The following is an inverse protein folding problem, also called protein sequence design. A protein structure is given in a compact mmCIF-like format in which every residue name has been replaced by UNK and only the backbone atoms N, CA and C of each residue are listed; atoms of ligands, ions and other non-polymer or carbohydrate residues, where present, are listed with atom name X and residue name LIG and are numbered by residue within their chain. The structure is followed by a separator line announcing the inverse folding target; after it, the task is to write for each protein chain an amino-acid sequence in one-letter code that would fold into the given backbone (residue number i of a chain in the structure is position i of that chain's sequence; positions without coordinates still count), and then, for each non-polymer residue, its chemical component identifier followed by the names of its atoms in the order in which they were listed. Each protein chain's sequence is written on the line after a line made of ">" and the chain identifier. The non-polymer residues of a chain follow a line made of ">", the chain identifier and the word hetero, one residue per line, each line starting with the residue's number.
data_IF_371098254103
#
_entry.id   IF_371098254103
#
_cell.length_a   1.000
_cell.length_b   1.000
_cell.length_c   1.000
_cell.angle_alpha   90.00
_cell.angle_beta   90.00
_cell.angle_gamma   90.00
#
_symmetry.space_group_name_H-M   'P 1'
#
loop_
_entity.id
_entity.type
_entity.pdbx_description
1 polymer ?
#
# COMPACT_ATOMS: atom_id res chain seq x y z
N UNK A 1 -59.73 -1.54 6.98
CA UNK A 1 -58.98 -2.24 5.61
C UNK A 1 -58.30 -1.06 5.39
N UNK A 2 -56.99 -1.62 5.26
CA UNK A 2 -56.17 -0.55 4.65
C UNK A 2 -56.21 -0.70 3.23
N UNK A 3 -56.80 0.88 2.71
CA UNK A 3 -56.50 0.77 0.85
C UNK A 3 -55.61 -0.01 0.49
N UNK A 4 -56.05 -0.45 -0.78
CA UNK A 4 -55.23 -0.93 -1.63
C UNK A 4 -54.11 -0.73 -2.40
N UNK A 5 -54.91 0.81 -2.64
CA UNK A 5 -54.10 1.71 -2.94
C UNK A 5 -52.35 2.19 -2.39
N UNK A 6 -52.34 1.68 -1.24
CA UNK A 6 -51.23 2.06 -0.58
C UNK A 6 -50.07 0.77 -1.15
N UNK A 7 -50.97 -0.56 -1.29
CA UNK A 7 -50.30 -1.48 -1.35
C UNK A 7 -49.31 -1.97 -2.79
N UNK A 8 -50.16 -0.73 -3.48
CA UNK A 8 -50.22 -0.78 -5.20
C UNK A 8 -48.89 0.69 -5.47
N UNK A 9 -48.91 1.59 -4.28
CA UNK A 9 -47.47 2.28 -4.39
C UNK A 9 -46.74 1.73 -4.18
N UNK A 10 -46.40 1.16 -2.85
CA UNK A 10 -45.22 -0.01 -2.62
C UNK A 10 -44.61 -0.77 -3.55
N UNK A 11 -45.88 -1.32 -4.52
CA UNK A 11 -45.12 -2.36 -5.45
C UNK A 11 -44.97 -1.69 -6.49
N UNK A 12 -45.33 -0.65 -6.99
CA UNK A 12 -45.21 0.32 -8.26
C UNK A 12 -43.32 1.05 -7.59
N UNK A 13 -42.81 1.41 -6.54
CA UNK A 13 -41.98 1.68 -5.90
C UNK A 13 -40.69 0.81 -6.15
N UNK A 14 -41.53 -0.39 -5.66
CA UNK A 14 -40.32 -1.39 -5.47
C UNK A 14 -39.64 -2.37 -6.99
N UNK A 15 -40.94 -2.10 -8.04
CA UNK A 15 -40.98 -2.55 -9.13
C UNK A 15 -40.14 -1.33 -9.72
N UNK A 16 -39.85 0.20 -9.65
CA UNK A 16 -39.17 1.46 -10.12
C UNK A 16 -37.60 0.82 -9.48
N UNK A 17 -37.44 0.29 -8.23
CA UNK A 17 -36.31 0.69 -7.55
C UNK A 17 -35.28 -0.99 -8.52
N UNK A 18 -36.46 -1.48 -8.65
CA UNK A 18 -35.39 -3.04 -8.94
C UNK A 18 -35.25 -2.72 -10.72
N UNK A 19 -35.73 -1.79 -11.55
CA UNK A 19 -35.47 -1.20 -12.56
C UNK A 19 -34.39 -0.51 -13.07
N UNK A 20 -34.10 0.33 -11.81
CA UNK A 20 -33.16 1.59 -11.68
C UNK A 20 -32.05 0.53 -11.30
N UNK A 21 -32.16 -0.15 -10.14
CA UNK A 21 -30.66 -1.20 -10.27
C UNK A 21 -30.33 -2.29 -11.02
N UNK A 22 -31.39 -2.84 -12.14
CA UNK A 22 -31.31 -3.21 -13.32
C UNK A 22 -30.41 -2.39 -14.75
N UNK A 23 -30.58 -1.19 -14.81
CA UNK A 23 -30.15 -0.21 -15.80
C UNK A 23 -28.80 -0.14 -15.34
N UNK A 24 -28.76 -0.06 -13.47
CA UNK A 24 -27.19 0.40 -13.52
C UNK A 24 -26.03 -0.49 -13.64
N UNK A 25 -26.30 -2.00 -12.95
CA UNK A 25 -26.26 -2.77 -13.17
C UNK A 25 -25.35 -3.52 -14.63
N UNK A 26 -26.72 -2.88 -15.94
CA UNK A 26 -26.76 -3.20 -16.98
C UNK A 26 -25.44 -2.34 -17.90
N UNK A 27 -25.23 -1.06 -17.39
CA UNK A 27 -24.41 -0.50 -17.56
C UNK A 27 -22.88 -0.46 -17.06
N UNK A 28 -23.04 -0.74 -15.50
CA UNK A 28 -21.90 -0.94 -15.48
C UNK A 28 -20.81 -2.30 -16.29
N UNK A 29 -21.75 -3.25 -16.71
CA UNK A 29 -21.43 -4.39 -17.30
C UNK A 29 -20.60 -4.07 -18.82
N UNK A 30 -21.44 -3.09 -19.42
CA UNK A 30 -21.24 -2.38 -20.33
C UNK A 30 -19.84 -1.78 -20.49
N UNK A 31 -19.82 -0.89 -19.26
CA UNK A 31 -17.89 -0.45 -19.21
C UNK A 31 -16.87 -1.50 -18.72
N UNK A 32 -17.42 -2.50 -18.02
CA UNK A 32 -16.30 -3.66 -17.93
C UNK A 32 -15.62 -4.05 -19.13
N UNK A 33 -17.02 -4.59 -19.97
CA UNK A 33 -16.90 -4.97 -21.41
C UNK A 33 -15.59 -4.29 -22.20
N UNK A 34 -15.83 -2.82 -22.08
CA UNK A 34 -15.25 -2.12 -23.24
C UNK A 34 -13.70 -1.50 -22.40
N UNK A 35 -13.42 -2.47 -21.16
CA UNK A 35 -12.33 -3.16 -20.60
C UNK A 35 -11.69 -3.79 -21.14
N UNK A 36 -10.80 -3.84 -22.14
CA UNK A 36 -10.58 -5.75 -21.98
C UNK A 36 -9.53 -6.42 -21.18
N UNK A 37 -8.54 -5.63 -20.98
CA UNK A 37 -7.65 -5.80 -19.75
C UNK A 37 -7.79 -5.10 -18.32
N UNK A 38 -8.55 -6.24 -17.33
CA UNK A 38 -8.54 -6.08 -16.17
C UNK A 38 -7.94 -7.00 -14.59
N UNK A 39 -7.18 -6.29 -14.31
CA UNK A 39 -6.31 -6.43 -13.51
C UNK A 39 -6.45 -6.40 -12.38
N UNK A 40 -6.95 -7.29 -11.14
CA UNK A 40 -7.06 -6.89 -9.84
C UNK A 40 -6.18 -7.48 -8.82
N UNK A 41 -5.50 -6.70 -7.96
CA UNK A 41 -4.19 -7.16 -7.22
C UNK A 41 -4.91 -6.66 -5.70
N UNK A 42 -4.52 -8.48 -5.08
CA UNK A 42 -5.00 -8.48 -4.13
C UNK A 42 -3.75 -9.07 -3.24
N UNK A 43 -4.21 -9.37 -1.79
CA UNK A 43 -2.60 -9.63 -0.69
C UNK A 43 -2.84 -9.00 0.55
N UNK A 44 -1.92 -9.66 1.39
CA UNK A 44 -2.12 -9.14 2.71
C UNK A 44 -0.88 -7.05 2.60
N UNK A 45 0.21 -7.54 1.96
CA UNK A 45 0.95 -6.45 1.27
C UNK A 45 1.76 -6.03 0.52
N UNK A 46 2.18 -5.03 0.08
CA UNK A 46 2.41 -4.71 -1.44
C UNK A 46 1.35 -3.96 -2.36
N UNK A 47 0.50 -4.16 -2.12
CA UNK A 47 -0.52 -4.15 -3.72
C UNK A 47 -0.49 -2.82 -4.42
N UNK A 48 -0.53 -1.97 -3.55
CA UNK A 48 -0.09 -0.61 -4.36
C UNK A 48 1.18 -0.25 -5.03
N UNK A 49 2.29 -1.16 -4.92
CA UNK A 49 3.26 -0.70 -5.38
C UNK A 49 3.23 -1.70 -6.75
N UNK A 50 2.82 -3.10 -6.20
CA UNK A 50 2.35 -4.07 -7.41
C UNK A 50 1.42 -3.24 -8.36
N UNK A 51 0.34 -2.33 -8.03
CA UNK A 51 -0.68 -2.16 -8.73
C UNK A 51 0.04 -1.25 -9.74
N UNK A 52 1.11 0.03 -9.21
CA UNK A 52 1.85 1.26 -9.91
C UNK A 52 2.80 0.13 -10.73
N UNK A 53 3.42 -1.08 -10.31
CA UNK A 53 4.58 -0.90 -11.49
C UNK A 53 3.81 -2.04 -12.66
N UNK A 54 2.82 -2.93 -12.38
CA UNK A 54 1.82 -3.31 -13.21
C UNK A 54 1.37 -2.67 -14.52
N UNK A 55 0.62 -1.24 -13.53
CA UNK A 55 0.31 -0.22 -15.03
C UNK A 55 1.67 0.98 -15.43
N UNK A 56 2.74 1.16 -14.70
CA UNK A 56 4.07 1.40 -15.61
C UNK A 56 4.34 0.22 -16.54
N UNK A 57 4.39 -0.52 -16.33
CA UNK A 57 4.88 -2.11 -17.26
C UNK A 57 4.25 -2.28 -18.56
N UNK A 58 2.81 -2.03 -17.90
CA UNK A 58 1.94 -2.20 -19.18
C UNK A 58 2.11 -0.86 -20.36
N UNK A 59 1.94 0.30 -19.93
CA UNK A 59 2.20 1.69 -20.72
C UNK A 59 3.20 1.74 -21.31
N UNK A 60 4.46 0.79 -21.05
CA UNK A 60 5.71 0.69 -21.63
C UNK A 60 5.15 0.18 -23.78
N UNK A 61 4.14 -0.21 -23.38
CA UNK A 61 3.74 -1.16 -24.84
C UNK A 61 2.28 -0.30 -25.54
N UNK A 62 2.83 1.20 -25.69
CA UNK A 62 1.63 2.33 -25.74
C UNK A 62 0.24 1.87 -25.13
N UNK A 63 -0.10 1.08 -24.55
CA UNK A 63 -1.15 0.58 -23.77
C UNK A 63 -1.52 1.87 -23.07
N UNK A 64 -3.28 2.13 -23.07
CA UNK A 64 -3.58 3.32 -22.85
C UNK A 64 -4.00 2.26 -20.76
N UNK A 65 -3.48 2.25 -20.28
CA UNK A 65 -3.58 2.13 -18.52
C UNK A 65 -4.25 3.19 -17.20
N UNK A 66 -4.93 2.66 -16.87
CA UNK A 66 -5.78 3.00 -15.78
C UNK A 66 -5.12 2.58 -14.57
N UNK A 67 -4.46 2.92 -13.57
CA UNK A 67 -4.79 2.19 -12.27
C UNK A 67 -5.38 2.94 -10.86
N UNK A 68 -5.46 2.05 -10.34
CA UNK A 68 -6.18 2.97 -8.64
C UNK A 68 -5.78 2.11 -8.06
N UNK A 69 -4.80 2.83 -6.47
CA UNK A 69 -3.98 2.42 -5.80
C UNK A 69 -5.33 2.49 -4.39
N UNK A 70 -4.96 2.41 -3.31
CA UNK A 70 -5.83 2.53 -2.02
C UNK A 70 -4.44 2.58 -0.46
N UNK A 71 -3.63 2.49 -1.02
CA UNK A 71 -2.23 2.24 -0.18
C UNK A 71 -2.27 3.73 0.90
N UNK A 72 -1.09 4.48 1.28
CA UNK A 72 -0.96 5.28 2.11
C UNK A 72 -1.81 7.10 1.76
N UNK A 73 -2.10 6.83 0.55
CA UNK A 73 -3.33 8.02 0.16
C UNK A 73 -4.02 7.04 -1.34
N UNK A 74 -5.22 6.91 -1.21
CA UNK A 74 -5.85 6.64 -2.70
C UNK A 74 -5.95 7.27 -3.75
N UNK A 75 -5.19 6.99 -4.78
CA UNK A 75 -5.16 7.21 -5.86
C UNK A 75 -5.62 7.05 -6.93
N UNK A 76 -6.21 8.12 -8.12
CA UNK A 76 -6.65 7.68 -9.32
C UNK A 76 -5.69 7.81 -10.55
N UNK A 77 -4.72 7.19 -10.95
CA UNK A 77 -3.32 7.15 -12.28
C UNK A 77 -3.59 7.27 -13.07
N UNK A 78 -3.92 7.99 -13.86
CA UNK A 78 -3.99 7.92 -15.60
C UNK A 78 -2.72 7.43 -16.10
N UNK A 79 -1.95 8.09 -15.99
CA UNK A 79 -0.60 7.94 -16.40
C UNK A 79 0.72 8.13 -15.72
N UNK A 80 1.95 7.98 -15.66
CA UNK A 80 3.09 8.28 -14.79
C UNK A 80 3.06 9.50 -14.11
N UNK A 81 2.59 10.54 -14.86
CA UNK A 81 3.02 11.68 -14.46
C UNK A 81 1.23 12.98 -14.01
N UNK A 82 0.34 12.22 -14.38
CA UNK A 82 -1.01 12.69 -13.83
C UNK A 82 -1.49 11.68 -12.99
N UNK A 83 -1.78 12.10 -11.43
CA UNK A 83 -2.32 11.05 -10.75
C UNK A 83 -3.46 11.76 -9.41
N UNK A 84 -4.73 11.91 -9.37
CA UNK A 84 -5.37 11.98 -8.62
C UNK A 84 -6.00 11.98 -6.83
N UNK A 85 -5.85 12.68 -6.42
CA UNK A 85 -6.54 11.46 -4.88
C UNK A 85 -8.29 11.28 -5.12
N UNK A 86 -8.21 10.32 -4.33
CA UNK A 86 -9.51 9.71 -4.70
C UNK A 86 -10.13 10.12 -3.22
N UNK A 87 -11.19 10.97 -3.46
CA UNK A 87 -11.82 11.99 -2.36
C UNK A 87 -12.76 10.71 -1.78
N UNK A 88 -12.64 10.85 -0.67
CA UNK A 88 -14.09 9.68 0.35
C UNK A 88 -14.91 10.81 0.89
N UNK A 89 -16.63 10.94 1.23
CA UNK A 89 -17.08 11.78 2.01
C UNK A 89 -17.69 10.29 3.42
N UNK A 90 -16.11 9.10 3.68
CA UNK A 90 -16.60 8.53 4.87
C UNK A 90 -15.63 6.96 4.39
N UNK A 91 -15.66 5.97 5.10
CA UNK A 91 -15.11 4.74 5.37
C UNK A 91 -15.31 4.36 4.00
N UNK A 92 -13.63 3.71 3.56
CA UNK A 92 -13.46 3.13 2.26
C UNK A 92 -14.36 2.07 2.07
N UNK A 93 -15.26 1.64 0.90
CA UNK A 93 -16.16 1.23 0.67
C UNK A 93 -16.08 0.56 -1.18
N UNK A 94 -16.50 -0.59 -1.04
CA UNK A 94 -16.28 -0.85 -2.63
C UNK A 94 -17.13 -0.26 -3.49
N UNK A 95 -17.91 -0.07 -3.15
CA UNK A 95 -19.10 0.97 -4.31
C UNK A 95 -17.82 1.88 -5.26
N UNK A 96 -16.83 2.48 -4.67
CA UNK A 96 -15.97 3.36 -4.52
C UNK A 96 -15.33 2.46 -6.35
N UNK A 97 -15.38 1.94 -6.05
CA UNK A 97 -14.45 0.90 -7.66
C UNK A 97 -15.99 1.16 -8.90
N UNK A 98 -17.35 1.15 -8.33
CA UNK A 98 -18.17 0.88 -9.63
C UNK A 98 -17.97 2.83 -10.07
N UNK A 99 -17.66 3.75 -9.67
CA UNK A 99 -17.11 5.13 -9.83
C UNK A 99 -15.82 5.08 -10.44
N UNK A 100 -14.91 4.30 -9.82
CA UNK A 100 -13.75 4.44 -10.44
C UNK A 100 -13.72 3.66 -11.57
N UNK A 101 -14.61 2.20 -11.82
CA UNK A 101 -14.64 2.43 -13.39
C UNK A 101 -15.29 3.11 -14.20
N UNK A 102 -16.65 3.93 -13.76
CA UNK A 102 -17.31 4.91 -14.45
C UNK A 102 -16.14 5.92 -15.27
N UNK A 103 -15.37 6.91 -14.16
CA UNK A 103 -14.37 7.28 -14.68
C UNK A 103 -13.32 7.15 -15.12
N UNK A 104 -13.05 5.65 -15.49
CA UNK A 104 -11.60 5.39 -16.20
C UNK A 104 -12.29 5.17 -17.88
N UNK A 105 -13.51 4.70 -18.08
CA UNK A 105 -13.84 4.31 -19.68
C UNK A 105 -13.83 5.61 -19.86
N UNK A 106 -13.60 7.06 -19.43
CA UNK A 106 -13.54 8.53 -20.47
C UNK A 106 -12.32 8.48 -21.17
N UNK A 107 -11.85 7.83 -20.35
CA UNK A 107 -10.32 7.57 -20.98
C UNK A 107 -9.85 6.25 -22.09
N UNK A 108 -11.23 5.93 -22.28
CA UNK A 108 -11.02 4.67 -22.96
C UNK A 108 -9.68 3.88 -22.93
N UNK A 109 -9.30 3.13 -21.48
CA UNK A 109 -8.00 2.57 -21.53
C UNK A 109 -8.37 0.95 -21.90
N UNK A 110 -6.96 0.65 -22.55
CA UNK A 110 -6.83 -0.72 -23.02
C UNK A 110 -6.72 -1.87 -21.65
N UNK A 111 -5.97 -1.30 -20.61
CA UNK A 111 -6.09 -1.79 -18.95
C UNK A 111 -6.70 -1.15 -17.67
N UNK A 112 -7.09 -1.74 -17.04
CA UNK A 112 -7.79 -1.19 -16.24
C UNK A 112 -6.94 -2.00 -14.75
N UNK A 113 -5.92 -1.38 -13.90
CA UNK A 113 -5.76 -2.28 -13.00
C UNK A 113 -5.89 -1.76 -11.38
N UNK A 114 -7.06 -2.71 -10.50
CA UNK A 114 -7.31 -2.06 -9.28
C UNK A 114 -7.02 -2.65 -8.15
N UNK A 115 -6.41 -2.03 -7.20
CA UNK A 115 -6.04 -2.92 -5.98
C UNK A 115 -7.47 -2.94 -4.91
N UNK A 116 -7.11 -3.76 -4.72
CA UNK A 116 -8.19 -4.75 -3.59
C UNK A 116 -8.18 -3.74 -2.47
N UNK A 117 -9.70 -3.75 -1.85
CA UNK A 117 -10.19 -2.70 -0.75
C UNK A 117 -10.92 -3.45 0.01
N UNK A 118 -11.03 -4.83 -0.02
CA UNK A 118 -12.52 -5.44 0.95
C UNK A 118 -11.43 -6.18 1.21
N UNK A 119 -11.51 -6.39 2.75
CA UNK A 119 -11.25 -6.89 4.34
C UNK A 119 -12.05 -8.31 4.42
N UNK A 120 -13.56 -7.82 3.92
CA UNK A 120 -14.57 -8.90 4.46
C UNK A 120 -14.63 -9.99 3.44
N UNK A 121 -14.75 -11.62 3.71
CA UNK A 121 -14.40 -11.84 2.36
C UNK A 121 -16.07 -12.07 1.56
N UNK A 122 -16.97 -12.08 2.01
CA UNK A 122 -18.30 -11.85 1.08
C UNK A 122 -18.27 -10.46 0.16
N UNK A 123 -17.43 -9.24 0.74
CA UNK A 123 -17.08 -8.13 -0.04
C UNK A 123 -15.88 -8.31 -1.13
N UNK A 124 -14.71 -9.35 -0.74
CA UNK A 124 -13.82 -9.43 -1.12
C UNK A 124 -14.58 -10.36 -3.10
N UNK A 125 -15.45 -10.85 -2.55
CA UNK A 125 -16.14 -12.08 -3.53
C UNK A 125 -16.54 -11.29 -4.29
N UNK A 126 -17.99 -10.23 -3.81
CA UNK A 126 -18.30 -9.06 -4.73
C UNK A 126 -17.29 -8.23 -5.31
N UNK A 127 -16.47 -7.78 -5.04
CA UNK A 127 -15.71 -7.00 -5.91
C UNK A 127 -15.32 -7.58 -7.06
N UNK A 128 -14.72 -8.92 -6.99
CA UNK A 128 -14.21 -9.66 -8.10
C UNK A 128 -15.04 -9.83 -9.25
N UNK A 129 -16.49 -10.43 -8.39
CA UNK A 129 -17.57 -11.31 -9.47
C UNK A 129 -18.21 -10.29 -9.67
N UNK A 130 -18.54 -9.66 -9.26
CA UNK A 130 -19.58 -8.03 -9.37
C UNK A 130 -19.03 -6.86 -9.87
N UNK A 131 -18.08 -6.27 -9.56
CA UNK A 131 -17.74 -4.95 -9.71
C UNK A 131 -16.71 -5.05 -11.15
N UNK A 132 -15.50 -6.23 -10.84
CA UNK A 132 -14.23 -5.68 -11.30
C UNK A 132 -14.24 -6.94 -12.74
N UNK A 133 -14.94 -7.98 -12.65
CA UNK A 133 -14.66 -9.06 -13.02
C UNK A 133 -13.50 -9.22 -13.64
N UNK A 134 -12.00 -9.95 -12.80
CA UNK A 134 -10.61 -9.27 -13.66
C UNK A 134 -10.63 -10.60 -14.92
N UNK A 135 -9.72 -9.88 -15.58
CA UNK A 135 -8.84 -11.17 -16.69
C UNK A 135 -7.39 -11.49 -16.05
N UNK A 136 -7.42 -10.71 -14.98
CA UNK A 136 -6.43 -11.37 -14.13
C UNK A 136 -6.06 -11.30 -12.92
N UNK A 137 -6.12 -11.97 -11.93
CA UNK A 137 -5.78 -11.74 -10.58
C UNK A 137 -4.32 -11.63 -10.27
N UNK A 138 -3.69 -10.77 -9.21
CA UNK A 138 -2.89 -11.05 -8.26
C UNK A 138 -2.79 -11.27 -7.12
N UNK A 139 -1.90 -11.75 -6.09
CA UNK A 139 -1.97 -11.87 -4.82
C UNK A 139 -0.56 -12.25 -4.50
N UNK A 140 -0.37 -10.77 -4.24
CA UNK A 140 1.06 -10.33 -3.95
C UNK A 140 1.46 -11.18 -3.10
N UNK A 141 1.24 -11.16 -1.42
CA UNK A 141 1.19 -12.10 -0.58
C UNK A 141 0.37 -12.17 0.38
N UNK A 142 0.96 -13.36 1.45
CA UNK A 142 -0.75 -13.93 2.11
C UNK A 142 0.28 -13.93 3.42
N UNK A 143 -0.08 -12.80 4.26
CA UNK A 143 0.27 -12.79 5.91
C UNK A 143 -0.93 -13.30 6.63
N UNK A 144 0.02 -12.94 8.29
CA UNK A 144 -1.25 -12.88 9.60
C UNK A 144 -1.67 -11.15 8.98
N UNK A 145 -2.95 -10.96 8.60
CA UNK A 145 -3.48 -9.62 8.33
C UNK A 145 -4.74 -9.79 8.52
N UNK A 146 -5.39 -9.07 9.33
CA UNK A 146 -6.72 -8.56 9.81
C UNK A 146 -7.46 -10.01 9.79
N UNK A 147 -6.82 -10.88 11.46
CA UNK A 147 -7.24 -11.86 11.75
C UNK A 147 -8.57 -12.27 12.00
N UNK A 148 -9.10 -11.20 12.44
CA UNK A 148 -10.46 -10.95 13.32
C UNK A 148 -11.49 -11.14 11.93
N UNK A 149 -11.08 -10.50 10.71
CA UNK A 149 -11.76 -10.39 9.66
C UNK A 149 -11.57 -11.72 8.76
N UNK A 150 -10.80 -11.89 8.33
CA UNK A 150 -10.27 -12.99 7.47
C UNK A 150 -10.42 -14.46 8.04
N UNK A 151 -10.08 -14.55 9.39
CA UNK A 151 -10.07 -15.99 10.00
C UNK A 151 -9.00 -16.09 10.93
N UNK A 152 -8.48 -16.57 12.00
CA UNK A 152 -7.83 -16.92 12.60
C UNK A 152 -6.07 -17.08 11.98
N UNK A 153 -6.02 -17.84 10.86
CA UNK A 153 -5.11 -18.35 10.64
C UNK A 153 -4.06 -17.59 9.40
N UNK A 154 -3.31 -17.99 8.91
CA UNK A 154 -2.66 -17.41 7.44
C UNK A 154 -3.18 -18.33 6.29
N UNK A 155 -3.83 -19.49 6.96
CA UNK A 155 -4.20 -20.19 5.77
C UNK A 155 -6.20 -19.80 5.47
N UNK A 156 -6.71 -19.17 6.38
CA UNK A 156 -7.72 -18.83 6.41
C UNK A 156 -7.72 -17.53 5.48
N UNK A 157 -6.45 -16.67 5.50
CA UNK A 157 -6.56 -15.80 4.90
C UNK A 157 -5.80 -15.82 3.35
N UNK A 158 -5.32 -17.15 2.81
CA UNK A 158 -5.24 -17.30 1.73
C UNK A 158 -6.41 -18.10 1.54
N UNK A 159 -6.98 -18.57 1.48
CA UNK A 159 -8.61 -19.60 1.78
C UNK A 159 -9.76 -18.35 1.18
N UNK A 160 -9.62 -16.89 1.32
CA UNK A 160 -10.49 -15.92 1.96
C UNK A 160 -9.78 -15.37 0.54
N UNK A 161 -8.79 -15.04 -0.06
CA UNK A 161 -8.28 -14.67 -1.49
C UNK A 161 -8.32 -15.91 -2.39
N UNK A 162 -8.53 -17.02 -2.81
CA UNK A 162 -8.87 -18.08 -3.47
C UNK A 162 -10.47 -18.01 -3.46
N UNK A 163 -11.06 -18.02 -2.64
CA UNK A 163 -12.59 -18.08 -2.32
C UNK A 163 -12.74 -16.84 -3.30
N UNK A 164 -12.31 -15.95 -3.35
CA UNK A 164 -12.79 -14.39 -4.01
C UNK A 164 -12.36 -14.50 -5.65
N UNK A 165 -11.20 -16.02 -6.10
CA UNK A 165 -10.97 -15.89 -7.34
C UNK A 165 -12.45 -16.53 -8.58
N UNK A 166 -12.55 -15.25 -9.39
CA UNK A 166 -13.66 -16.05 -10.36
C UNK A 166 -13.31 -17.48 -10.97
N UNK A 167 -13.86 -18.19 -11.40
CA UNK A 167 -13.58 -19.02 -12.67
C UNK A 167 -13.62 -19.02 -13.60
N UNK A 168 -12.46 -19.21 -14.23
CA UNK A 168 -11.63 -19.56 -15.80
C UNK A 168 -10.60 -17.64 -15.34
N UNK A 169 -10.19 -18.01 -14.33
CA UNK A 169 -9.53 -17.00 -14.13
C UNK A 169 -7.91 -16.99 -13.72
N UNK A 170 -6.81 -16.58 -14.39
CA UNK A 170 -5.52 -16.39 -14.23
C UNK A 170 -5.19 -15.95 -12.59
N UNK A 171 -4.01 -16.32 -12.11
CA UNK A 171 -3.79 -16.11 -10.41
C UNK A 171 -2.32 -15.85 -10.69
N UNK A 172 -1.70 -14.49 -10.38
CA UNK A 172 -0.17 -14.18 -10.25
C UNK A 172 0.27 -14.37 -8.88
N UNK A 173 0.98 -15.14 -8.91
CA UNK A 173 1.54 -14.68 -7.45
C UNK A 173 2.91 -15.17 -6.66
N UNK A 174 3.95 -14.71 -5.63
CA UNK A 174 5.26 -14.86 -5.32
C UNK A 174 4.88 -16.09 -4.39
N UNK A 175 3.75 -16.67 -4.16
CA UNK A 175 3.76 -17.32 -2.56
C UNK A 175 3.89 -19.01 -2.97
N UNK A 176 4.95 -19.45 -2.72
CA UNK A 176 5.09 -20.39 -3.09
C UNK A 176 3.61 -21.97 -2.14
N UNK A 177 3.52 -22.69 -2.15
CA UNK A 177 2.70 -23.88 -1.76
C UNK A 177 1.77 -23.70 -0.93
N UNK A 178 0.79 -22.06 -0.48
CA UNK A 178 0.44 -21.85 0.13
C UNK A 178 -1.23 -21.97 -0.20
N UNK A 179 -1.08 -22.06 -1.80
CA UNK A 179 -2.33 -22.22 -2.16
C UNK A 179 -3.04 -23.98 -2.71
N UNK A 180 -1.89 -24.32 -2.45
CA UNK A 180 -1.79 -26.21 -2.74
C UNK A 180 -3.44 -27.03 -1.57
N UNK A 181 -3.20 -26.47 -0.73
CA UNK A 181 -4.19 -26.85 0.11
C UNK A 181 -5.83 -26.71 -0.15
N UNK A 182 -5.80 -25.78 -1.51
CA UNK A 182 -7.53 -25.41 -2.14
C UNK A 182 -7.70 -26.09 -3.63
N UNK A 183 -6.50 -27.10 -3.82
CA UNK A 183 -6.66 -27.43 -4.73
C UNK A 183 -7.83 -27.91 -5.76
N UNK A 184 -8.92 -28.37 -4.42
CA UNK A 184 -10.20 -28.81 -4.76
C UNK A 184 -10.77 -27.50 -5.83
N UNK A 185 -11.05 -26.20 -4.55
CA UNK A 185 -11.59 -25.29 -5.09
C UNK A 185 -10.96 -24.76 -6.77
N UNK A 186 -9.32 -24.84 -6.84
CA UNK A 186 -8.51 -24.01 -7.78
C UNK A 186 -9.52 -24.82 -9.01
N UNK A 187 -9.63 -26.35 -8.75
CA UNK A 187 -9.97 -27.72 -9.89
C UNK A 187 -11.40 -27.10 -10.38
N UNK A 188 -12.68 -26.65 -9.15
CA UNK A 188 -13.79 -26.44 -9.60
C UNK A 188 -14.59 -25.13 -10.02
N UNK A 189 -13.48 -23.97 -10.04
CA UNK A 189 -13.11 -22.73 -10.56
C UNK A 189 -12.28 -22.54 -11.95
N UNK A 190 -11.28 -23.83 -11.99
CA UNK A 190 -10.67 -24.01 -13.28
C UNK A 190 -9.66 -22.71 -13.33
N UNK A 191 -9.09 -22.01 -12.27
CA UNK A 191 -8.17 -21.76 -11.84
C UNK A 191 -6.87 -21.50 -12.29
N UNK A 192 -6.00 -20.87 -13.04
CA UNK A 192 -4.72 -21.58 -13.52
C UNK A 192 -3.65 -20.17 -12.46
N UNK A 193 -3.03 -20.96 -11.63
CA UNK A 193 -1.85 -20.13 -10.77
C UNK A 193 -0.83 -20.19 -11.42
N UNK A 194 -0.13 -18.80 -11.86
CA UNK A 194 1.43 -18.96 -12.01
C UNK A 194 2.06 -18.16 -10.93
N UNK A 195 3.12 -19.01 -10.34
CA UNK A 195 3.91 -18.61 -9.38
C UNK A 195 5.24 -18.11 -9.57
N UNK A 196 5.34 -16.70 -9.37
CA UNK A 196 6.96 -16.06 -9.66
C UNK A 196 8.22 -16.02 -8.90
N UNK A 197 9.32 -15.69 -9.44
CA UNK A 197 10.41 -16.72 -8.77
C UNK A 197 11.65 -15.15 -8.72
N UNK A 198 11.56 -15.07 -7.04
CA UNK A 198 11.87 -13.37 -6.93
C UNK A 198 13.64 -14.15 -6.99
N UNK A 199 14.38 -14.88 -6.97
CA UNK A 199 15.54 -15.19 -7.41
C UNK A 199 16.03 -15.08 -8.33
N UNK A 200 15.33 -14.50 -9.42
CA UNK A 200 15.48 -14.22 -10.59
C UNK A 200 15.60 -12.45 -11.07
N UNK A 201 15.51 -11.87 -9.83
CA UNK A 201 15.63 -10.35 -10.31
C UNK A 201 17.21 -10.39 -9.29
N UNK A 202 18.16 -9.98 -10.12
CA UNK A 202 19.16 -9.14 -9.15
C UNK A 202 19.23 -8.03 -8.74
N UNK A 203 20.23 -7.27 -7.71
CA UNK A 203 20.17 -6.77 -7.50
C UNK A 203 20.45 -5.10 -8.09
N UNK A 204 21.00 -5.04 -8.88
CA UNK A 204 21.08 -4.03 -9.81
C UNK A 204 19.83 -3.39 -10.47
N UNK A 205 18.30 -4.15 -10.81
CA UNK A 205 17.77 -3.81 -10.98
C UNK A 205 16.79 -3.06 -10.14
N UNK A 206 17.06 -3.13 -8.50
CA UNK A 206 16.58 -2.83 -7.65
C UNK A 206 17.14 -0.83 -7.46
N UNK A 207 18.24 -1.33 -7.69
CA UNK A 207 19.15 0.04 -7.46
C UNK A 207 18.86 1.34 -8.47
N UNK A 208 18.39 0.57 -9.41
CA UNK A 208 17.61 1.79 -10.15
C UNK A 208 16.41 2.44 -9.89
N UNK A 209 15.91 1.78 -8.99
CA UNK A 209 14.68 2.42 -8.51
C UNK A 209 14.91 3.79 -7.74
N UNK A 210 13.44 5.06 -7.28
CA UNK A 210 14.14 6.46 -6.83
C UNK A 210 13.49 5.95 -5.57
N UNK A 211 13.44 4.48 -4.87
CA UNK A 211 12.88 4.18 -3.65
C UNK A 211 13.30 3.04 -3.26
N UNK A 212 13.39 2.47 -1.91
CA UNK A 212 13.29 0.85 -1.71
C UNK A 212 12.25 -0.39 -2.12
N UNK A 213 12.18 -1.07 -3.18
CA UNK A 213 11.29 -1.90 -3.86
C UNK A 213 12.11 -3.43 -3.40
N UNK A 214 10.75 -4.27 -3.66
CA UNK A 214 10.89 -5.73 -2.83
C UNK A 214 11.01 -6.20 -4.72
N UNK A 215 12.08 -7.41 -4.20
CA UNK A 215 12.09 -8.39 -5.35
C UNK A 215 10.84 -8.99 -5.62
N UNK A 216 10.21 -9.29 -4.63
CA UNK A 216 8.69 -10.07 -4.87
C UNK A 216 7.65 -9.51 -5.56
N UNK A 217 7.46 -7.80 -5.44
CA UNK A 217 6.75 -7.04 -6.19
C UNK A 217 7.23 -6.89 -7.94
N UNK A 218 8.43 -6.84 -8.08
CA UNK A 218 9.02 -6.05 -9.49
C UNK A 218 8.61 -8.02 -10.17
N UNK A 219 8.93 -9.12 -9.66
CA UNK A 219 9.00 -10.37 -10.99
C UNK A 219 7.32 -10.49 -10.85
N UNK A 220 6.50 -10.40 -9.97
CA UNK A 220 5.29 -10.47 -10.11
C UNK A 220 4.44 -9.66 -10.95
N UNK A 221 5.01 -8.03 -11.19
CA UNK A 221 4.36 -7.42 -12.05
C UNK A 221 5.07 -7.76 -13.36
N UNK A 222 6.18 -7.77 -13.89
CA UNK A 222 6.80 -8.40 -14.88
C UNK A 222 5.83 -9.55 -15.37
N UNK A 223 5.60 -10.88 -14.89
CA UNK A 223 5.28 -11.61 -14.85
C UNK A 223 4.06 -11.58 -15.50
N UNK A 224 3.22 -10.69 -15.19
CA UNK A 224 1.76 -10.21 -15.55
C UNK A 224 2.02 -9.26 -16.52
N UNK A 225 3.24 -8.13 -16.65
CA UNK A 225 3.37 -7.84 -18.22
C UNK A 225 3.53 -8.54 -19.00
N UNK A 226 4.35 -9.21 -18.75
CA UNK A 226 5.10 -10.47 -20.00
C UNK A 226 3.45 -11.24 -20.29
N UNK A 227 2.36 -11.80 -19.40
CA UNK A 227 1.34 -12.06 -19.81
C UNK A 227 0.74 -11.98 -20.74
N UNK A 228 0.36 -9.94 -20.72
CA UNK A 228 -0.30 -9.16 -21.28
C UNK A 228 0.94 -8.40 -23.02
N UNK A 229 1.98 -9.83 -22.83
CA UNK A 229 2.70 -9.54 -24.55
C UNK A 229 3.72 -8.20 -24.57
N UNK A 230 3.79 -7.65 -22.83
CA UNK A 230 4.72 -6.35 -22.91
C UNK A 230 6.35 -7.28 -22.78
N UNK A 231 7.53 -7.26 -23.15
CA UNK A 231 8.95 -7.51 -23.57
C UNK A 231 9.64 -7.28 -21.33
N UNK A 232 10.16 -7.99 -20.78
CA UNK A 232 10.88 -7.88 -19.75
C UNK A 232 11.55 -6.19 -19.80
N UNK A 233 12.42 -5.59 -20.84
CA UNK A 233 13.35 -4.98 -20.67
C UNK A 233 12.35 -3.33 -20.58
N UNK A 234 11.51 -3.18 -21.91
CA UNK A 234 10.40 -2.34 -21.90
C UNK A 234 9.83 -2.33 -20.55
N UNK A 235 9.00 -3.52 -19.98
CA UNK A 235 8.43 -3.60 -18.75
C UNK A 235 9.03 -2.85 -17.28
N UNK A 236 10.39 -3.26 -17.37
CA UNK A 236 11.40 -3.00 -16.30
C UNK A 236 11.33 -1.07 -16.57
N UNK A 237 11.84 -0.96 -17.56
CA UNK A 237 11.77 0.85 -18.04
C UNK A 237 10.59 1.26 -17.28
N UNK A 238 9.66 1.00 -17.79
CA UNK A 238 8.20 1.39 -17.10
C UNK A 238 8.22 1.91 -15.95
N UNK A 239 8.63 0.50 -15.13
CA UNK A 239 8.46 0.23 -13.54
C UNK A 239 9.46 1.38 -12.93
N UNK A 240 10.85 1.55 -13.54
CA UNK A 240 12.22 2.33 -13.17
C UNK A 240 11.35 3.77 -12.70
N UNK A 241 10.88 4.25 -14.32
CA UNK A 241 10.29 5.84 -13.86
C UNK A 241 8.77 5.65 -13.59
N UNK A 242 8.42 5.07 -12.80
CA UNK A 242 7.04 5.13 -12.22
C UNK A 242 7.08 5.67 -10.87
N UNK A 243 6.07 6.95 -10.72
CA UNK A 243 5.61 7.48 -9.53
C UNK A 243 5.67 6.24 -8.41
N UNK A 244 6.28 6.30 -6.98
CA UNK A 244 6.12 5.42 -6.05
C UNK A 244 4.90 5.71 -5.67
N UNK A 245 4.03 4.39 -4.79
CA UNK A 245 3.32 5.14 -3.46
C UNK A 245 3.83 6.27 -2.55
N UNK A 246 2.89 7.11 -2.32
CA UNK A 246 3.02 8.43 -1.45
C UNK A 246 3.88 7.76 -0.39
N UNK A 247 3.69 6.69 0.22
CA UNK A 247 3.96 5.82 1.50
C UNK A 247 4.99 5.08 1.65
N UNK A 248 5.93 5.07 0.21
CA UNK A 248 7.18 3.87 -0.08
C UNK A 248 8.44 3.93 0.35
N UNK A 249 8.64 3.47 1.10
CA UNK A 249 9.70 3.52 1.75
C UNK A 249 11.03 4.32 1.24
N UNK A 250 11.55 5.36 1.15
CA UNK A 250 12.61 6.43 0.81
C UNK A 250 14.14 6.54 2.02
N UNK A 251 14.42 6.36 1.18
CA UNK A 251 16.04 6.91 1.79
C UNK A 251 16.73 8.00 1.40
N UNK A 252 17.36 9.02 1.83
CA UNK A 252 17.87 10.13 1.26
C UNK A 252 19.12 10.78 1.90
N UNK A 253 19.52 11.11 1.61
CA UNK A 253 21.18 11.85 2.18
C UNK A 253 20.50 12.97 2.12
N UNK A 254 21.25 13.44 3.54
CA UNK A 254 21.01 15.56 3.80
C UNK A 254 21.91 16.08 4.21
N UNK A 255 22.18 17.22 4.29
CA UNK A 255 23.33 18.09 5.04
C UNK A 255 22.58 18.94 5.94
N UNK A 256 22.52 18.46 7.06
CA UNK A 256 22.22 19.14 8.26
C UNK A 256 23.03 20.17 9.29
N UNK A 257 23.93 21.12 8.69
CA UNK A 257 24.51 22.30 9.34
C UNK A 257 26.20 21.31 8.98
N UNK A 258 26.45 20.73 7.91
CA UNK A 258 27.59 19.97 7.58
C UNK A 258 27.78 19.10 7.88
N UNK A 259 26.85 18.42 8.86
CA UNK A 259 26.66 16.60 8.53
C UNK A 259 26.07 16.27 7.51
N UNK A 260 26.26 15.01 7.14
CA UNK A 260 25.57 14.10 6.09
C UNK A 260 25.12 12.77 6.78
N UNK A 261 24.07 13.53 7.01
CA UNK A 261 22.82 12.25 7.52
C UNK A 261 22.00 11.24 6.92
N UNK A 262 21.98 9.74 6.67
CA UNK A 262 20.72 9.66 6.31
C UNK A 262 19.28 9.49 6.65
N UNK A 263 18.53 9.69 6.18
CA UNK A 263 17.41 9.39 6.75
C UNK A 263 16.49 8.81 6.05
N UNK A 264 16.04 7.90 6.95
CA UNK A 264 15.02 6.31 5.65
C UNK A 264 13.56 6.78 6.65
N UNK A 265 12.36 6.87 5.73
CA UNK A 265 11.01 7.50 6.18
C UNK A 265 10.32 6.01 5.75
N UNK A 266 10.30 5.21 7.23
CA UNK A 266 9.32 4.17 7.47
C UNK A 266 7.99 4.74 7.89
N UNK A 267 7.89 5.77 8.09
CA UNK A 267 6.40 6.16 8.60
C UNK A 267 5.36 5.78 7.55
N UNK A 268 5.36 5.05 6.97
CA UNK A 268 3.81 4.54 6.12
C UNK A 268 3.84 3.11 6.98
N UNK A 269 4.65 2.64 7.55
CA UNK A 269 4.52 1.12 8.01
C UNK A 269 3.32 1.84 9.18
N UNK A 270 2.42 1.33 8.91
CA UNK A 270 1.07 1.35 10.08
C UNK A 270 1.09 0.35 11.12
N UNK A 271 1.81 -0.46 11.47
CA UNK A 271 1.96 -2.00 12.37
C UNK A 271 3.60 -2.45 12.77
N UNK A 272 3.50 -2.95 14.04
CA UNK A 272 4.75 -2.88 14.58
C UNK A 272 5.42 -3.79 13.46
N UNK A 273 5.19 -4.95 13.24
CA UNK A 273 5.62 -5.61 12.43
C UNK A 273 5.93 -5.19 11.29
N UNK A 274 5.68 -4.37 10.63
CA UNK A 274 5.87 -3.59 9.06
C UNK A 274 7.72 -2.86 9.29
N UNK A 275 7.39 -2.08 10.69
CA UNK A 275 8.21 -1.86 10.99
C UNK A 275 9.42 -2.33 11.57
N UNK A 276 9.68 -3.42 12.23
CA UNK A 276 10.42 -4.21 12.55
C UNK A 276 11.09 -4.83 11.27
N UNK A 277 10.04 -5.41 10.52
CA UNK A 277 10.71 -5.61 9.05
C UNK A 277 11.88 -4.53 8.64
N UNK A 278 11.04 -3.80 8.39
CA UNK A 278 12.02 -2.91 7.73
C UNK A 278 13.49 -2.46 8.55
N UNK A 279 13.32 -2.29 10.10
CA UNK A 279 14.02 -2.64 10.76
C UNK A 279 15.45 -3.32 10.78
N UNK A 280 14.96 -4.89 10.14
CA UNK A 280 15.63 -6.10 9.83
C UNK A 280 16.43 -5.74 8.42
N UNK A 281 15.69 -5.66 7.54
CA UNK A 281 16.23 -5.05 6.40
C UNK A 281 16.96 -4.12 6.02
N UNK A 282 17.20 -3.36 6.56
CA UNK A 282 17.82 -2.05 6.55
C UNK A 282 19.28 -2.18 6.85
N UNK A 283 20.49 -1.77 6.24
CA UNK A 283 22.01 -1.76 6.33
C UNK A 283 21.93 -0.64 7.30
N UNK A 284 23.13 -1.46 8.57
CA UNK A 284 23.25 -1.06 9.72
C UNK A 284 24.66 -0.30 10.07
N UNK A 285 25.44 -0.39 8.93
CA UNK A 285 26.68 0.27 8.82
C UNK A 285 26.63 1.89 8.97
N UNK A 286 26.21 2.52 10.18
CA UNK A 286 26.75 3.68 10.28
C UNK A 286 27.36 4.02 11.55
N UNK A 287 27.55 5.22 11.75
CA UNK A 287 28.39 5.69 12.70
C UNK A 287 27.75 6.13 14.10
N UNK A 288 26.18 5.83 14.13
CA UNK A 288 25.07 6.39 14.76
C UNK A 288 23.43 6.10 14.16
N UNK A 289 22.65 5.37 14.94
CA UNK A 289 21.61 5.10 14.40
C UNK A 289 20.27 5.75 15.25
N UNK A 290 20.04 6.74 15.07
CA UNK A 290 18.57 7.01 15.71
C UNK A 290 17.31 7.04 15.54
N UNK A 291 16.59 6.48 16.04
CA UNK A 291 14.98 6.71 15.92
C UNK A 291 14.34 7.64 16.12
N UNK A 292 13.94 8.71 15.15
CA UNK A 292 12.24 9.31 14.88
C UNK A 292 11.21 8.32 15.27
N UNK A 293 10.46 8.74 16.33
CA UNK A 293 9.00 8.29 16.16
C UNK A 293 7.85 10.11 16.11
N UNK A 294 7.22 9.69 15.31
CA UNK A 294 6.17 10.82 15.18
C UNK A 294 4.56 10.30 15.81
N UNK A 295 4.58 10.94 17.17
CA UNK A 295 3.50 10.57 17.60
C UNK A 295 2.34 11.18 17.47
N UNK A 296 0.61 10.98 17.67
CA UNK A 296 -0.17 11.81 17.46
C UNK A 296 -1.16 11.66 18.78
N UNK A 297 -1.99 12.61 19.52
CA UNK A 297 -2.70 12.57 20.32
C UNK A 297 -4.17 11.44 20.05
N UNK A 298 -4.44 11.45 18.78
CA UNK A 298 -5.59 11.34 18.80
C UNK A 298 -5.82 9.13 18.84
N UNK A 299 -4.32 8.45 18.94
CA UNK A 299 -3.82 7.36 18.94
C UNK A 299 -3.10 6.72 19.85
N UNK A 300 -3.44 7.19 21.37
CA UNK A 300 -2.57 6.61 22.66
C UNK A 300 -2.07 5.45 22.61
N UNK A 301 -2.90 4.45 22.00
CA UNK A 301 -2.83 3.09 21.88
C UNK A 301 -1.39 2.46 20.84
N UNK A 302 -1.14 3.56 19.77
CA UNK A 302 -0.01 3.23 18.89
C UNK A 302 1.28 3.91 19.53
N UNK A 303 1.19 4.28 20.90
CA UNK A 303 2.19 4.61 21.25
C UNK A 303 3.08 3.76 22.76
N UNK A 304 1.99 3.17 22.93
CA UNK A 304 2.26 1.82 23.61
C UNK A 304 2.86 1.06 22.72
N UNK A 305 2.03 0.40 21.45
CA UNK A 305 3.08 0.08 20.24
C UNK A 305 4.30 -0.12 19.80
N UNK A 306 4.38 1.23 19.97
CA UNK A 306 5.76 1.33 19.74
C UNK A 306 6.68 1.42 20.62
N UNK A 307 5.91 2.17 21.72
CA UNK A 307 7.11 1.38 23.09
C UNK A 307 7.55 0.16 23.01
N UNK A 308 6.52 -0.25 23.11
CA UNK A 308 6.71 -2.45 23.34
C UNK A 308 7.73 -2.57 21.90
N UNK A 309 7.52 -2.49 21.06
CA UNK A 309 8.74 -2.21 19.53
C UNK A 309 9.95 -2.20 19.88
N UNK A 310 10.16 -0.70 20.58
CA UNK A 310 11.04 -0.28 20.88
C UNK A 310 12.02 -1.06 21.96
N UNK A 311 11.05 -1.29 23.20
CA UNK A 311 12.00 -2.40 24.06
C UNK A 311 12.10 -3.52 23.65
N UNK A 312 11.31 -4.37 22.45
CA UNK A 312 11.34 -5.40 22.09
C UNK A 312 12.92 -5.95 21.49
N UNK A 313 12.55 -5.15 20.27
CA UNK A 313 13.36 -4.86 19.15
C UNK A 313 14.53 -3.74 18.68
N UNK A 314 14.21 -2.39 18.93
CA UNK A 314 14.63 -1.46 18.32
C UNK A 314 15.95 -0.73 19.36
N UNK A 315 15.81 -1.04 21.03
CA UNK A 315 16.39 -0.57 22.23
C UNK A 315 18.13 -0.20 21.63
N UNK A 316 18.31 -1.04 21.03
CA UNK A 316 19.73 -0.34 20.54
C UNK A 316 20.09 0.78 19.37
N UNK A 317 19.25 1.33 19.48
CA UNK A 317 18.99 2.75 18.92
C UNK A 317 20.32 4.07 19.63
N UNK A 318 21.05 4.64 19.56
CA UNK A 318 21.66 5.56 20.19
C UNK A 318 20.78 6.47 21.21
N UNK A 319 19.89 6.97 20.04
CA UNK A 319 18.66 8.00 20.54
C UNK A 319 17.45 8.09 19.85
N UNK A 320 16.70 8.50 20.72
CA UNK A 320 14.94 8.27 20.61
C UNK A 320 14.80 9.99 20.60
N UNK A 321 14.40 10.25 19.23
CA UNK A 321 13.93 11.63 19.42
C UNK A 321 12.39 11.51 18.67
N UNK A 322 11.36 12.04 19.60
CA UNK A 322 9.82 11.93 19.39
C UNK A 322 9.29 13.62 19.22
N UNK A 323 8.44 13.14 18.37
CA UNK A 323 8.05 14.71 17.52
C UNK A 323 6.35 14.62 17.24
N UNK A 324 6.10 15.51 16.65
CA UNK A 324 4.53 15.41 16.98
C UNK A 324 3.41 15.91 17.90
N UNK A 325 2.50 15.27 18.48
CA UNK A 325 1.76 15.46 19.68
C UNK A 325 1.46 14.37 20.10
N UNK A 326 1.32 14.58 21.65
CA UNK A 326 1.43 13.62 22.77
C UNK A 326 2.33 12.91 22.75
N UNK A 327 3.51 13.35 22.80
CA UNK A 327 5.09 12.63 22.91
C UNK A 327 5.03 11.87 24.40
N UNK A 328 4.35 12.82 25.32
CA UNK A 328 4.56 12.61 26.57
C UNK A 328 4.31 11.47 27.17
N UNK A 329 2.78 10.53 26.19
CA UNK A 329 2.79 8.95 26.64
C UNK A 329 3.88 8.40 26.19
N UNK A 330 4.34 8.32 25.00
CA UNK A 330 5.67 7.68 24.70
C UNK A 330 7.06 7.87 25.74
N UNK A 331 7.26 8.83 26.11
CA UNK A 331 8.18 9.55 26.67
C UNK A 331 8.14 9.04 28.10
N UNK A 332 6.93 9.17 28.73
CA UNK A 332 7.05 8.31 30.03
C UNK A 332 7.22 6.84 30.14
N UNK A 333 7.23 6.41 29.15
CA UNK A 333 7.75 4.66 28.65
C UNK A 333 9.08 4.86 28.80
N UNK A 334 9.55 4.99 27.36
CA UNK A 334 11.10 5.20 27.05
C UNK A 334 11.66 5.23 28.39
N UNK A 335 11.48 6.53 29.56
CA UNK A 335 12.58 6.99 30.26
C UNK A 335 12.65 5.73 31.79
N UNK A 336 11.55 4.81 31.43
CA UNK A 336 11.34 3.52 32.26
C UNK A 336 12.54 2.24 31.68
N UNK A 337 13.03 2.34 30.12
CA UNK A 337 13.63 1.55 29.57
C UNK A 337 15.02 2.17 28.98
N UNK A 338 15.09 3.12 28.81
CA UNK A 338 16.25 4.21 27.95
C UNK A 338 16.41 5.35 29.25
N UNK A 339 17.92 5.69 29.29
CA UNK A 339 18.39 6.40 29.60
C UNK A 339 17.96 7.91 29.34
N UNK A 340 17.26 8.85 29.86
CA UNK A 340 16.84 9.79 29.72
C UNK A 340 17.80 10.82 29.33
N UNK A 341 18.94 10.78 29.12
CA UNK A 341 20.07 11.29 27.81
C UNK A 341 20.03 11.28 26.57
N UNK A 342 19.31 9.82 26.33
CA UNK A 342 19.19 9.54 24.77
C UNK A 342 17.95 9.67 24.17
N UNK A 343 16.91 10.22 25.34
CA UNK A 343 15.36 10.81 24.60
C UNK A 343 15.75 12.25 24.15
N UNK A 344 15.22 12.80 23.05
CA UNK A 344 14.90 14.00 22.87
C UNK A 344 13.39 14.47 22.60
N UNK A 345 12.59 15.03 23.47
CA UNK A 345 11.47 15.13 23.02
C UNK A 345 11.21 15.99 22.54
N UNK A 346 10.75 16.38 21.67
CA UNK A 346 10.37 17.99 20.74
C UNK A 346 8.70 18.10 20.19
N UNK A 347 7.57 17.24 20.98
CA UNK A 347 6.35 17.27 21.33
C UNK A 347 6.08 18.52 20.87
N UNK A 348 4.97 18.99 20.26
CA UNK A 348 4.62 20.11 20.02
C UNK A 348 5.45 21.25 19.34
N UNK A 349 6.51 21.33 18.99
CA UNK A 349 7.06 21.72 18.36
C UNK A 349 6.80 22.02 16.74
N UNK A 350 7.27 23.19 15.89
CA UNK A 350 7.16 23.22 14.79
C UNK A 350 7.92 22.78 13.76
N UNK A 351 8.12 21.66 12.91
CA UNK A 351 9.33 21.35 11.90
C UNK A 351 10.08 22.15 11.95
N UNK A 352 10.33 22.89 11.67
CA UNK A 352 11.64 23.55 11.26
C UNK A 352 12.67 23.75 12.47
N UNK A 353 11.96 24.19 13.70
CA UNK A 353 12.70 23.73 14.80
C UNK A 353 12.99 22.45 15.43
N UNK A 354 12.38 21.25 14.80
CA UNK A 354 13.00 20.40 15.13
C UNK A 354 14.06 19.81 14.30
N UNK A 355 14.22 19.86 13.16
CA UNK A 355 15.61 20.00 12.26
C UNK A 355 16.48 20.41 13.24
N UNK A 356 16.68 21.90 13.30
CA UNK A 356 17.65 22.79 14.20
C UNK A 356 18.22 21.62 15.18
N UNK A 357 16.82 21.58 16.22
CA UNK A 357 16.98 20.57 17.42
C UNK A 357 17.81 18.87 17.04
N UNK A 358 17.48 18.33 15.96
CA UNK A 358 18.39 17.43 15.50
C UNK A 358 19.54 17.48 15.18
N UNK A 359 19.62 18.33 14.25
CA UNK A 359 20.99 18.60 14.23
C UNK A 359 21.97 18.76 15.13
N UNK A 360 21.81 19.28 16.20
CA UNK A 360 22.76 19.47 17.40
C UNK A 360 23.22 18.25 17.66
N UNK A 361 21.73 17.39 17.81
CA UNK A 361 21.62 15.72 18.80
C UNK A 361 22.56 14.53 18.32
N UNK A 362 22.30 14.47 16.63
CA UNK A 362 22.78 13.38 16.03
C UNK A 362 24.22 13.63 15.66
N UNK A 363 25.35 12.80 15.55
CA UNK A 363 26.40 12.75 14.76
C UNK A 363 26.33 12.99 13.23
N UNK A 364 27.57 13.03 12.96
CA UNK A 364 28.07 13.19 11.34
C UNK A 364 27.78 11.54 10.62
N UNK A 365 27.26 11.06 9.90
CA UNK A 365 27.38 10.03 8.97
C UNK A 365 26.57 8.87 9.92
N UNK A 366 25.25 9.47 10.42
CA UNK A 366 24.72 8.65 11.09
C UNK A 366 23.28 8.55 10.50
N UNK A 367 22.16 7.66 10.56
CA UNK A 367 21.13 7.36 10.59
C UNK A 367 19.80 8.01 11.07
N UNK A 368 19.31 8.69 10.65
CA UNK A 368 17.72 8.44 10.93
C UNK A 368 16.82 7.46 10.51
N UNK A 369 16.13 6.33 11.41
CA UNK A 369 15.15 5.56 11.23
C UNK A 369 13.86 6.22 11.87
N UNK A 370 12.76 6.94 10.43
CA UNK A 370 11.98 7.99 10.80
C UNK A 370 10.68 6.77 10.96
N UNK A 371 9.86 6.59 12.10
CA UNK A 371 8.56 6.02 12.28
C UNK A 371 7.14 6.64 12.88
N UNK A 372 6.22 6.00 12.87
CA UNK A 372 5.06 6.57 13.56
C UNK A 372 4.19 7.12 12.43
N UNK A 373 3.69 8.08 12.85
CA UNK A 373 2.55 8.90 12.04
C UNK A 373 3.04 9.53 10.49
N UNK A 374 2.54 9.46 9.82
CA UNK A 374 3.01 10.08 8.10
C UNK A 374 1.98 11.19 7.74
N UNK A 375 0.69 11.28 8.45
CA UNK A 375 -0.20 11.91 7.91
C UNK A 375 0.13 13.62 8.73
N UNK A 376 -0.26 14.95 8.08
CA UNK A 376 -0.31 16.21 8.35
C UNK A 376 1.12 16.24 9.33
N UNK A 377 1.33 16.70 10.30
CA UNK A 377 2.60 17.48 10.71
C UNK A 377 4.13 16.21 10.18
N UNK A 378 3.59 14.94 9.90
CA UNK A 378 4.72 13.93 9.51
C UNK A 378 5.25 14.33 7.67
N UNK A 379 4.32 14.65 7.18
CA UNK A 379 3.99 15.33 6.19
C UNK A 379 4.90 16.17 6.09
N UNK A 380 4.92 17.36 6.71
CA UNK A 380 5.51 18.89 6.58
C UNK A 380 6.77 18.36 7.54
N UNK A 381 6.53 18.08 8.44
CA UNK A 381 8.22 17.60 8.86
C UNK A 381 9.13 17.13 7.58
N UNK A 382 8.24 15.60 6.95
CA UNK A 382 9.37 15.17 5.84
C UNK A 382 9.67 15.77 4.90
N UNK A 383 9.05 17.09 4.43
CA UNK A 383 9.12 18.51 3.36
C UNK A 383 10.11 19.06 4.34
N UNK A 384 10.05 19.31 5.71
CA UNK A 384 11.11 20.05 5.75
C UNK A 384 12.51 19.56 5.73
N UNK A 385 12.66 18.04 6.10
CA UNK A 385 14.28 17.67 6.09
C UNK A 385 14.64 17.22 4.85
N UNK A 386 13.82 17.26 3.56
CA UNK A 386 14.23 17.23 2.06
C UNK A 386 14.50 18.26 1.62
N UNK A 387 14.42 19.74 1.75
CA UNK A 387 14.88 20.09 1.96
C UNK A 387 16.60 20.98 2.11
N UNK A 388 16.82 20.05 2.80
CA UNK A 388 18.66 19.96 3.33
C UNK A 388 19.24 18.83 2.30
N UNK A 389 18.05 18.14 1.27
CA UNK A 389 18.97 16.72 0.55
C UNK A 389 20.19 17.76 -0.14
N UNK A 390 21.34 16.64 -0.31
CA UNK A 390 22.24 16.74 -1.16
C UNK A 390 21.75 16.42 -2.31
N UNK A 391 22.00 17.16 -3.15
CA UNK A 391 21.57 16.76 -5.02
C UNK A 391 22.94 16.09 -5.16
N UNK A 392 23.01 14.66 -5.32
CA UNK A 392 23.43 13.38 -5.43
C UNK A 392 24.00 13.94 -6.91
N UNK A 393 25.11 14.34 -7.63
CA UNK A 393 25.93 13.84 -8.51
C UNK A 393 25.63 12.56 -9.62
#
# INVERSE_FOLDING_TARGET
>A
MLAPAGLYAVLILLIIYIIFHRIEKLNHQKRLKSIPIRIWVNGSRGKSSVTRLIAAGLRTDGKRVIAKTTGTSARFIINNNIEEPVIRLGMANIREQIRIVKKAVVQNPDALVLECMALRPDLQCTESTQIVKPSAIVITNVRADHLDVMGPTIKDVAKTYISAVPKNCKVFTSESNIFDDFSEEIRKKNIKIFVSKPKSISDDIIEKFSYIEHKENIILALDVCRHFGVDKEAALKGMHNTNPDPGALKKHKIDLKGKEITILYAMAANDPDSTYYIWQSIDKNYTEINLLVNCRNDRIDRSFQIADLIKDHLRKAEHYILTGSGTEVLARKLYKIIDNKKILNLGGKNPVRVIDEVSNFVSDKSLIFAIGNTVGYGEEMMKQFLKHRSEQC
#
